data_IF_393281559579
#
_entry.id   IF_393281559579
#
_cell.length_a   1.000
_cell.length_b   1.000
_cell.length_c   1.000
_cell.angle_alpha   90.00
_cell.angle_beta   90.00
_cell.angle_gamma   90.00
#
_symmetry.space_group_name_H-M   'P 1'
#
loop_
_entity.id
_entity.type
_entity.pdbx_description
1 polymer ?
#
# COMPACT_ATOMS: atom_id res chain seq x y z
N UNK A 1 -11.17 24.62 -20.44
CA UNK A 1 -11.47 23.40 -19.35
C UNK A 1 -9.99 23.61 -18.90
N UNK A 2 -9.57 24.10 -17.30
CA UNK A 2 -8.25 24.18 -17.04
C UNK A 2 -7.40 23.04 -16.67
N UNK A 3 -6.34 22.93 -16.80
CA UNK A 3 -5.16 21.54 -16.95
C UNK A 3 -5.71 21.06 -15.39
N UNK A 4 -5.85 21.66 -14.25
CA UNK A 4 -6.12 21.37 -12.70
C UNK A 4 -7.29 20.33 -13.25
N UNK A 5 -8.41 21.19 -13.34
CA UNK A 5 -9.99 21.15 -13.53
C UNK A 5 -10.00 18.88 -14.12
N UNK A 6 -9.32 19.09 -15.23
CA UNK A 6 -9.24 17.49 -15.55
C UNK A 6 -7.95 16.56 -15.05
N UNK A 7 -7.18 17.51 -14.16
CA UNK A 7 -6.44 16.42 -13.26
C UNK A 7 -7.35 15.89 -11.88
N UNK A 8 -8.14 16.79 -11.68
CA UNK A 8 -8.76 16.34 -10.68
C UNK A 8 -10.01 15.89 -10.78
N UNK A 9 -10.54 15.77 -12.05
CA UNK A 9 -12.00 14.58 -12.64
C UNK A 9 -11.58 13.50 -12.68
N UNK A 10 -10.18 13.30 -13.43
CA UNK A 10 -9.71 12.34 -14.16
C UNK A 10 -9.36 11.43 -12.48
N UNK A 11 -8.54 12.04 -11.33
CA UNK A 11 -8.36 11.88 -9.72
C UNK A 11 -9.52 10.91 -9.30
N UNK A 12 -10.86 11.65 -9.22
CA UNK A 12 -12.47 11.48 -8.83
C UNK A 12 -12.47 10.27 -9.17
N UNK A 13 -12.26 10.10 -10.78
CA UNK A 13 -13.11 8.87 -11.43
C UNK A 13 -12.41 7.84 -11.40
N UNK A 14 -11.31 7.90 -10.81
CA UNK A 14 -10.40 6.54 -10.67
C UNK A 14 -10.74 6.07 -9.08
N UNK A 15 -11.06 7.26 -7.85
CA UNK A 15 -11.46 7.10 -6.51
C UNK A 15 -12.80 6.12 -6.82
N UNK A 16 -13.93 6.98 -7.89
CA UNK A 16 -15.13 5.99 -7.82
C UNK A 16 -15.22 4.91 -8.33
N UNK A 17 -14.84 4.38 -9.77
CA UNK A 17 -14.34 3.18 -10.05
C UNK A 17 -13.17 2.13 -9.09
N UNK A 18 -12.22 2.95 -8.34
CA UNK A 18 -11.67 1.48 -8.07
C UNK A 18 -12.23 1.21 -6.51
N UNK A 19 -12.42 2.28 -5.57
CA UNK A 19 -12.83 1.97 -4.41
C UNK A 19 -13.98 1.23 -3.90
N UNK A 20 -14.87 0.85 -4.31
CA UNK A 20 -15.60 -0.13 -4.75
C UNK A 20 -15.82 -1.59 -4.42
N UNK A 21 -14.70 -1.88 -5.67
CA UNK A 21 -14.20 -3.08 -6.22
C UNK A 21 -13.01 -3.28 -5.34
N UNK A 22 -12.07 -2.77 -4.72
CA UNK A 22 -11.19 -2.68 -3.31
C UNK A 22 -11.97 -3.56 -1.96
N UNK A 23 -13.43 -2.66 -1.86
CA UNK A 23 -13.82 -3.40 -0.34
C UNK A 23 -14.22 -4.70 -0.86
N UNK A 24 -15.15 -5.02 -1.92
CA UNK A 24 -15.57 -6.00 -2.40
C UNK A 24 -14.09 -7.29 -2.13
N UNK A 25 -13.31 -7.00 -2.76
CA UNK A 25 -12.21 -7.60 -3.12
C UNK A 25 -11.62 -8.30 -1.68
N UNK A 26 -11.80 -6.91 -0.77
CA UNK A 26 -11.25 -7.03 0.66
C UNK A 26 -12.15 -7.81 1.33
N UNK A 27 -12.92 -7.68 1.11
CA UNK A 27 -14.22 -8.73 1.99
C UNK A 27 -14.43 -10.54 1.37
N UNK A 28 -13.81 -10.41 0.33
CA UNK A 28 -13.71 -11.81 -0.38
C UNK A 28 -12.16 -12.39 0.05
N UNK A 29 -11.21 -11.57 0.27
CA UNK A 29 -9.94 -11.92 0.54
C UNK A 29 -9.98 -12.47 2.10
N UNK A 30 -10.77 -11.09 3.18
CA UNK A 30 -11.47 -11.95 4.73
C UNK A 30 -11.96 -13.45 4.58
N UNK A 31 -13.03 -13.32 3.53
CA UNK A 31 -13.46 -14.55 3.65
C UNK A 31 -12.79 -15.72 3.35
N UNK A 32 -12.24 -15.73 2.28
CA UNK A 32 -10.99 -16.92 2.12
C UNK A 32 -10.26 -17.16 3.32
N UNK A 33 -9.73 -16.15 3.58
CA UNK A 33 -8.80 -16.30 4.58
C UNK A 33 -9.24 -16.98 5.96
N UNK A 34 -10.31 -16.39 6.42
CA UNK A 34 -11.64 -16.82 7.99
C UNK A 34 -11.66 -17.90 7.48
N UNK A 35 -12.37 -18.71 6.20
CA UNK A 35 -12.32 -19.82 6.11
C UNK A 35 -11.04 -21.03 5.91
N UNK A 36 -10.45 -20.50 5.56
CA UNK A 36 -8.46 -21.17 5.29
C UNK A 36 -7.80 -21.34 6.79
N UNK A 37 -8.29 -20.49 7.60
CA UNK A 37 -7.38 -20.31 8.70
C UNK A 37 -8.47 -21.05 9.90
N UNK A 38 -9.46 -21.17 9.78
CA UNK A 38 -10.33 -21.13 10.91
C UNK A 38 -10.85 -22.74 10.83
N UNK A 39 -10.91 -23.15 9.21
CA UNK A 39 -12.37 -24.23 8.92
C UNK A 39 -11.31 -25.19 8.45
N UNK A 40 -10.56 -24.78 7.09
CA UNK A 40 -9.97 -26.00 6.34
C UNK A 40 -8.63 -26.34 6.62
N UNK A 41 -7.55 -25.16 7.45
CA UNK A 41 -6.50 -25.75 8.09
C UNK A 41 -6.09 -26.57 9.18
N UNK A 42 -7.34 -26.70 10.24
CA UNK A 42 -7.69 -26.96 11.36
C UNK A 42 -8.06 -28.89 10.91
N UNK A 43 -9.06 -28.38 9.77
CA UNK A 43 -10.08 -29.73 9.60
C UNK A 43 -8.40 -30.75 9.40
N UNK A 44 -7.53 -30.19 8.30
CA UNK A 44 -6.49 -30.77 7.82
C UNK A 44 -5.75 -31.28 8.52
N UNK A 45 -5.73 -30.64 9.41
CA UNK A 45 -4.52 -30.82 10.65
C UNK A 45 -5.42 -32.20 11.48
N UNK A 46 -6.69 -32.39 11.75
CA UNK A 46 -7.34 -33.30 12.18
C UNK A 46 -7.43 -34.70 11.81
N UNK A 47 -7.41 -34.43 10.13
CA UNK A 47 -7.58 -35.73 9.37
C UNK A 47 -5.90 -35.64 9.28
N UNK A 48 -5.47 -35.48 9.24
CA UNK A 48 -3.60 -35.41 8.70
C UNK A 48 -2.84 -36.18 9.98
N UNK A 49 -4.04 -36.96 11.22
CA UNK A 49 -3.54 -37.19 12.32
C UNK A 49 -2.24 -38.58 12.25
N UNK A 50 -1.77 -39.07 12.51
CA UNK A 50 -0.94 -40.24 12.29
C UNK A 50 -1.56 -41.76 12.24
N UNK A 51 -3.07 -41.39 13.31
CA UNK A 51 -3.88 -42.87 13.34
C UNK A 51 -5.16 -42.97 11.34
N UNK A 52 -4.67 -41.67 10.77
CA UNK A 52 -5.89 -41.89 9.85
C UNK A 52 -4.86 -41.56 8.33
N UNK A 53 -3.18 -40.88 8.55
CA UNK A 53 -1.90 -41.65 7.82
C UNK A 53 -1.80 -40.47 6.38
N UNK A 54 -2.61 -39.14 6.67
CA UNK A 54 -2.71 -38.32 5.56
C UNK A 54 -1.75 -37.15 5.94
N UNK A 55 -0.51 -37.14 6.29
CA UNK A 55 0.67 -36.11 7.02
C UNK A 55 1.09 -34.92 6.28
N UNK A 56 0.88 -34.98 4.70
CA UNK A 56 0.94 -34.00 3.98
C UNK A 56 -0.17 -33.42 3.45
N UNK A 57 -1.32 -33.32 3.94
CA UNK A 57 -2.86 -33.16 3.72
C UNK A 57 -2.72 -31.22 3.89
N UNK A 58 -2.03 -31.21 5.63
CA UNK A 58 -2.11 -30.01 6.04
C UNK A 58 -1.35 -28.60 4.94
N UNK A 59 0.26 -29.08 5.24
CA UNK A 59 1.18 -28.69 3.47
C UNK A 59 0.05 -28.07 2.33
N UNK A 60 -0.52 -29.48 2.06
CA UNK A 60 -1.43 -29.14 0.80
C UNK A 60 -2.32 -28.33 0.74
N UNK A 61 -3.66 -28.41 1.74
CA UNK A 61 -4.73 -27.62 1.35
C UNK A 61 -4.20 -25.81 2.09
N UNK A 62 -2.68 -25.77 2.65
CA UNK A 62 -2.52 -24.41 3.04
C UNK A 62 -2.18 -23.74 1.90
N UNK A 63 -1.02 -24.42 1.10
CA UNK A 63 -0.37 -24.09 -0.22
C UNK A 63 -1.67 -23.79 -0.80
N UNK A 64 -2.80 -24.06 -1.12
CA UNK A 64 -4.69 -24.09 -2.16
C UNK A 64 -4.96 -22.90 -1.61
N UNK A 65 -5.06 -22.71 -0.37
CA UNK A 65 -5.46 -22.02 0.27
C UNK A 65 -4.38 -20.53 0.14
N UNK A 66 -3.16 -20.60 0.34
CA UNK A 66 -2.27 -19.78 -0.03
C UNK A 66 -2.50 -19.37 -1.24
N UNK A 67 -2.79 -20.07 -2.15
CA UNK A 67 -2.79 -19.93 -4.07
C UNK A 67 -3.54 -19.30 -4.34
N UNK A 68 -4.96 -19.20 -3.58
CA UNK A 68 -6.68 -18.49 -3.83
C UNK A 68 -6.12 -17.34 -3.17
N UNK A 69 -6.05 -17.00 -1.91
CA UNK A 69 -5.55 -15.47 -1.37
C UNK A 69 -4.72 -14.52 -1.93
N UNK A 70 -3.32 -15.82 -2.71
CA UNK A 70 -2.20 -14.46 -3.23
C UNK A 70 -2.85 -14.11 -4.39
N UNK A 71 -3.90 -14.69 -5.77
CA UNK A 71 -4.63 -14.22 -6.60
C UNK A 71 -5.52 -12.88 -6.26
N UNK A 72 -6.25 -13.05 -5.40
CA UNK A 72 -6.97 -12.12 -4.58
C UNK A 72 -6.42 -10.80 -4.01
N UNK A 73 -5.34 -10.96 -3.59
CA UNK A 73 -4.41 -10.15 -2.97
C UNK A 73 -3.68 -9.23 -4.02
N UNK A 74 -2.99 -10.00 -5.15
CA UNK A 74 -2.48 -9.29 -6.34
C UNK A 74 -3.30 -8.22 -6.96
N UNK A 75 -4.79 -8.52 -6.96
CA UNK A 75 -5.76 -7.70 -7.61
C UNK A 75 -5.91 -6.36 -6.88
N UNK A 76 -6.29 -6.68 -5.82
CA UNK A 76 -6.35 -5.68 -4.38
C UNK A 76 -4.97 -4.42 -4.61
N UNK A 77 -4.11 -5.26 -4.75
CA UNK A 77 -2.83 -4.42 -4.74
C UNK A 77 -2.74 -3.83 -6.23
N UNK A 78 -3.43 -4.20 -7.46
CA UNK A 78 -3.22 -3.75 -8.44
C UNK A 78 -4.51 -2.66 -8.49
N UNK A 79 -5.15 -2.73 -7.95
CA UNK A 79 -6.74 -1.69 -7.98
C UNK A 79 -6.66 -0.50 -6.74
N UNK A 80 -5.81 -1.00 -5.62
CA UNK A 80 -5.15 -0.17 -4.92
C UNK A 80 -4.06 1.12 -5.60
N UNK A 81 -3.33 0.42 -6.48
CA UNK A 81 -2.37 1.53 -6.61
C UNK A 81 -3.24 2.38 -7.80
N UNK A 82 -4.05 2.35 -8.27
CA UNK A 82 -4.71 2.94 -9.37
C UNK A 82 -5.39 3.79 -8.66
N UNK A 83 -6.00 3.74 -7.46
CA UNK A 83 -6.62 4.43 -6.75
C UNK A 83 -5.83 5.62 -6.35
N UNK A 84 -4.37 5.40 -5.77
CA UNK A 84 -3.39 6.12 -5.40
C UNK A 84 -3.03 7.18 -6.28
N UNK A 85 -2.80 6.43 -7.92
CA UNK A 85 -2.68 7.49 -8.63
C UNK A 85 -3.67 8.59 -8.87
N UNK A 86 -4.60 8.20 -8.35
CA UNK A 86 -6.12 9.19 -8.59
C UNK A 86 -5.70 10.02 -7.16
N UNK A 87 -5.85 10.03 -6.25
CA UNK A 87 -5.16 10.24 -5.00
C UNK A 87 -4.00 11.63 -5.12
N UNK A 88 -2.66 11.07 -5.59
CA UNK A 88 -2.16 11.67 -6.48
C UNK A 88 -2.12 12.90 -7.15
N UNK A 89 -3.34 12.68 -8.12
CA UNK A 89 -3.80 13.69 -9.50
C UNK A 89 -4.26 14.48 -8.45
N UNK A 90 -5.59 14.56 -7.85
CA UNK A 90 -6.07 15.26 -6.50
C UNK A 90 -5.19 16.48 -6.31
N UNK A 91 -4.00 15.75 -5.28
CA UNK A 91 -3.00 16.11 -4.59
C UNK A 91 -2.78 17.55 -5.22
N UNK A 92 -2.08 16.68 -6.87
CA UNK A 92 -1.17 17.72 -7.76
C UNK A 92 -2.24 18.56 -8.42
N UNK A 93 -3.37 18.50 -8.04
CA UNK A 93 -4.05 19.52 -9.14
C UNK A 93 -4.88 20.59 -8.13
N UNK A 94 -4.21 19.85 -6.25
CA UNK A 94 -4.67 21.45 -5.40
C UNK A 94 -3.48 22.02 -4.71
N UNK A 95 -2.25 21.25 -4.99
CA UNK A 95 -0.96 22.19 -4.44
C UNK A 95 -0.31 22.70 -5.41
N UNK A 96 -0.22 22.04 -6.54
CA UNK A 96 0.81 22.51 -7.57
C UNK A 96 0.20 23.66 -9.15
N UNK A 97 -1.38 23.30 -9.21
CA UNK A 97 -1.88 24.03 -10.33
C UNK A 97 -1.53 24.29 -11.86
N UNK A 98 -1.90 25.01 -12.20
CA UNK A 98 -0.63 25.07 -13.49
C UNK A 98 0.68 24.66 -13.48
N UNK A 99 1.74 24.71 -12.39
CA UNK A 99 3.06 24.51 -12.36
C UNK A 99 2.98 23.18 -12.16
N UNK A 100 2.49 22.23 -12.40
CA UNK A 100 2.30 20.72 -12.62
C UNK A 100 2.90 20.09 -13.89
N UNK A 101 4.44 19.78 -14.05
CA UNK A 101 5.17 19.59 -14.80
C UNK A 101 4.85 17.86 -15.02
N UNK A 102 4.53 17.09 -15.79
CA UNK A 102 4.62 15.49 -15.95
C UNK A 102 5.46 14.94 -15.06
N UNK A 103 6.72 15.95 -15.03
CA UNK A 103 7.95 14.81 -14.23
C UNK A 103 7.04 15.14 -12.78
N UNK A 104 7.14 16.25 -12.22
CA UNK A 104 6.24 16.20 -10.88
C UNK A 104 5.45 15.33 -10.64
N UNK A 105 4.22 15.31 -11.60
CA UNK A 105 3.37 14.31 -11.28
C UNK A 105 3.61 12.95 -10.98
N UNK A 106 4.56 12.65 -12.04
CA UNK A 106 5.50 11.12 -12.01
C UNK A 106 5.36 10.83 -10.94
N UNK A 107 6.85 11.54 -10.46
CA UNK A 107 7.13 11.31 -9.12
C UNK A 107 6.19 11.28 -8.12
N UNK A 108 5.22 12.27 -7.69
CA UNK A 108 4.03 11.91 -6.78
C UNK A 108 3.37 10.35 -6.67
N UNK A 109 3.03 10.75 -7.93
CA UNK A 109 1.98 8.60 -8.32
C UNK A 109 2.93 7.67 -7.43
N UNK A 110 4.35 8.09 -7.88
CA UNK A 110 4.97 6.40 -8.06
C UNK A 110 5.46 6.56 -6.41
N UNK A 111 5.79 7.74 -5.90
CA UNK A 111 5.82 7.62 -4.18
C UNK A 111 4.75 7.39 -3.45
N UNK A 112 3.62 7.78 -4.05
CA UNK A 112 2.19 7.09 -3.40
C UNK A 112 2.05 5.72 -3.20
N UNK A 113 2.09 5.05 -4.51
CA UNK A 113 2.19 4.04 -4.84
C UNK A 113 2.78 3.01 -4.26
N UNK A 114 3.89 3.13 -4.26
CA UNK A 114 5.01 2.63 -3.39
C UNK A 114 4.72 2.73 -1.96
N UNK A 115 4.38 3.65 -1.27
CA UNK A 115 3.88 3.60 -0.09
C UNK A 115 2.82 3.32 0.20
N UNK A 116 1.67 3.35 -0.51
CA UNK A 116 0.39 2.17 -0.89
C UNK A 116 0.81 0.54 -0.51
N UNK A 117 1.80 0.08 -1.73
CA UNK A 117 1.91 -1.03 -1.52
C UNK A 117 2.90 -1.79 -0.87
N UNK A 118 3.82 -0.44 0.52
CA UNK A 118 4.61 -1.17 1.53
C UNK A 118 3.04 -1.71 2.68
N UNK A 119 2.39 -0.73 2.29
CA UNK A 119 1.12 -1.02 3.70
C UNK A 119 0.48 -2.27 2.83
N UNK A 120 0.08 -2.36 1.76
CA UNK A 120 -0.95 -3.62 0.92
C UNK A 120 -0.05 -5.20 1.39
N UNK A 121 1.46 -4.78 1.14
CA UNK A 121 1.95 -5.70 1.30
C UNK A 121 2.36 -6.69 2.72
N UNK A 122 2.67 -5.68 3.66
CA UNK A 122 2.43 -5.69 5.16
C UNK A 122 1.08 -6.23 5.54
N UNK A 123 -0.15 -5.88 4.99
CA UNK A 123 -1.61 -5.98 5.37
C UNK A 123 -1.24 -7.98 4.55
N UNK A 124 -1.03 -8.06 3.79
CA UNK A 124 -1.05 -8.92 2.67
C UNK A 124 -0.37 -10.15 3.41
N UNK A 125 1.17 -9.77 3.88
CA UNK A 125 1.74 -10.89 4.92
C UNK A 125 0.85 -11.01 6.10
N UNK A 126 0.36 -10.81 6.96
CA UNK A 126 -0.72 -10.93 7.60
C UNK A 126 -1.87 -11.86 7.59
N UNK A 127 -2.56 -11.85 6.27
CA UNK A 127 -2.74 -12.92 5.97
C UNK A 127 -2.31 -14.02 5.89
N UNK A 128 -0.93 -14.13 4.78
CA UNK A 128 -0.09 -15.23 4.65
C UNK A 128 0.45 -15.98 5.69
N UNK A 129 0.73 -15.35 6.92
CA UNK A 129 1.46 -15.58 7.78
C UNK A 129 0.98 -17.04 8.86
N UNK A 130 -0.76 -16.84 8.94
CA UNK A 130 -1.03 -18.19 9.25
C UNK A 130 -1.25 -19.72 8.22
N UNK A 131 -0.97 -19.28 7.04
CA UNK A 131 -1.06 -20.19 6.17
C UNK A 131 0.02 -20.54 5.68
N UNK A 132 1.08 -19.82 5.86
CA UNK A 132 3.05 -19.97 5.85
C UNK A 132 3.18 -20.72 7.08
N UNK A 133 2.94 -20.29 8.04
CA UNK A 133 2.79 -21.29 8.73
C UNK A 133 2.19 -23.18 8.89
N UNK A 134 1.49 -22.98 8.64
CA UNK A 134 0.64 -24.18 8.13
C UNK A 134 1.42 -25.08 6.68
N UNK A 135 2.45 -24.19 5.83
CA UNK A 135 3.08 -24.72 5.68
C UNK A 135 4.42 -25.19 6.11
N UNK A 136 5.25 -24.18 6.92
CA UNK A 136 6.82 -24.37 7.14
C UNK A 136 7.09 -22.86 7.79
N UNK A 137 7.69 -23.25 9.08
CA UNK A 137 7.92 -21.97 9.58
C UNK A 137 8.90 -21.11 8.94
N UNK A 138 9.84 -21.97 8.59
CA UNK A 138 11.25 -21.33 7.78
C UNK A 138 10.60 -20.65 6.84
N UNK A 139 9.86 -20.66 5.58
CA UNK A 139 9.41 -20.14 4.74
C UNK A 139 8.23 -18.93 5.16
N UNK A 140 7.85 -19.17 6.52
CA UNK A 140 7.14 -17.64 7.15
C UNK A 140 8.31 -16.72 7.19
N UNK A 141 8.96 -16.78 8.10
CA UNK A 141 10.43 -16.16 8.39
C UNK A 141 10.92 -15.80 7.53
N UNK A 142 11.25 -16.49 6.48
CA UNK A 142 12.00 -15.86 5.14
C UNK A 142 11.42 -14.89 4.20
N UNK A 143 10.16 -14.80 4.16
CA UNK A 143 9.42 -13.98 3.39
C UNK A 143 9.47 -12.66 4.45
N UNK A 144 9.17 -12.86 5.64
CA UNK A 144 8.93 -11.90 6.87
C UNK A 144 10.29 -10.68 6.28
N UNK A 145 11.30 -11.31 6.79
CA UNK A 145 13.01 -10.68 6.46
C UNK A 145 12.96 -10.40 4.87
N UNK A 146 12.45 -10.44 4.04
CA UNK A 146 12.50 -9.90 2.51
C UNK A 146 11.91 -9.14 2.57
N UNK A 147 10.67 -9.16 3.34
CA UNK A 147 9.92 -8.00 3.19
C UNK A 147 10.13 -6.72 3.79
N UNK A 148 10.51 -7.14 5.02
CA UNK A 148 10.95 -5.64 6.06
C UNK A 148 12.36 -5.62 5.20
N UNK A 149 13.02 -6.07 4.66
CA UNK A 149 14.27 -5.51 3.73
C UNK A 149 13.71 -4.68 2.68
N UNK A 150 12.76 -4.34 2.08
CA UNK A 150 12.25 -4.61 0.72
C UNK A 150 11.31 -2.88 1.29
N UNK A 151 10.59 -3.18 2.42
CA UNK A 151 10.32 -2.16 3.02
C UNK A 151 10.74 -0.97 3.29
N UNK A 152 11.65 -1.18 3.76
CA UNK A 152 12.78 -0.26 4.72
C UNK A 152 13.42 0.60 3.13
N UNK A 153 14.02 -0.19 2.23
CA UNK A 153 14.94 0.59 0.80
C UNK A 153 13.48 1.06 0.49
N UNK A 154 12.83 0.36 -0.06
CA UNK A 154 11.32 1.41 -0.64
C UNK A 154 11.06 2.86 0.27
N UNK A 155 10.86 3.02 1.69
CA UNK A 155 10.96 4.15 2.21
C UNK A 155 11.87 4.71 1.90
N UNK A 156 12.99 4.59 1.71
CA UNK A 156 14.60 5.14 1.40
C UNK A 156 14.31 5.69 0.05
N UNK A 157 14.03 4.98 -0.56
CA UNK A 157 13.64 5.18 -2.06
C UNK A 157 13.08 6.62 -2.26
N UNK A 158 11.48 6.55 -1.73
CA UNK A 158 10.55 7.45 -1.41
C UNK A 158 10.99 8.56 -0.77
N UNK A 159 12.15 8.51 0.74
CA UNK A 159 12.65 9.68 0.99
C UNK A 159 13.28 10.80 0.21
N UNK A 160 14.36 9.72 -0.76
CA UNK A 160 15.03 10.57 -1.28
C UNK A 160 14.25 11.04 -2.45
N UNK A 161 13.59 10.57 -3.29
CA UNK A 161 12.86 11.36 -3.72
C UNK A 161 11.72 12.72 -4.00
N UNK A 162 11.59 12.84 -2.55
CA UNK A 162 10.98 14.05 -2.12
C UNK A 162 11.78 14.90 -1.52
N UNK A 163 13.17 14.81 -1.52
CA UNK A 163 14.12 15.54 -0.45
C UNK A 163 14.38 17.12 -1.75
N UNK A 164 13.68 17.07 -3.04
CA UNK A 164 14.00 18.35 -3.44
C UNK A 164 13.00 19.14 -2.96
N UNK A 165 11.97 19.17 -2.77
CA UNK A 165 10.41 19.62 -2.65
C UNK A 165 10.45 20.11 -0.79
N UNK A 166 11.20 18.51 -0.07
CA UNK A 166 10.86 19.47 1.06
C UNK A 166 12.04 20.72 1.62
N UNK A 167 13.48 20.69 0.72
CA UNK A 167 14.06 21.94 0.58
C UNK A 167 13.60 22.77 0.12
N UNK A 168 12.50 23.07 -0.79
CA UNK A 168 11.88 24.36 -1.06
C UNK A 168 11.03 24.62 -0.68
N UNK A 169 10.26 23.73 0.40
CA UNK A 169 9.41 23.88 1.35
C UNK A 169 10.08 24.38 2.54
N UNK A 170 10.57 24.12 3.14
CA UNK A 170 11.98 24.60 4.15
C UNK A 170 12.08 26.03 3.48
N UNK A 171 12.69 26.80 2.59
CA UNK A 171 13.15 27.58 2.09
C UNK A 171 11.87 28.46 1.78
N UNK A 172 10.90 28.53 1.73
CA UNK A 172 9.72 29.00 1.75
C UNK A 172 9.08 29.29 3.34
N UNK A 173 8.88 28.16 4.45
CA UNK A 173 8.69 28.41 5.88
C UNK A 173 9.82 29.01 6.30
N UNK A 174 11.14 29.67 5.73
CA UNK A 174 11.87 30.07 6.71
C UNK A 174 11.87 31.51 5.87
N UNK A 175 11.38 31.82 4.84
CA UNK A 175 11.10 33.62 4.26
C UNK A 175 10.06 34.17 4.77
N UNK A 176 8.82 32.57 4.94
CA UNK A 176 7.62 33.40 5.50
C UNK A 176 8.14 33.79 7.50
N UNK A 177 8.81 33.34 7.91
CA UNK A 177 9.36 33.62 9.27
C UNK A 177 10.30 34.65 9.49
N UNK A 178 10.71 35.37 8.34
CA UNK A 178 11.93 35.91 8.05
C UNK A 178 10.98 37.68 7.95
N UNK A 179 9.56 37.14 6.68
CA UNK A 179 8.72 38.39 6.70
C UNK A 179 7.80 38.17 7.98
N UNK A 180 7.30 37.73 8.75
CA UNK A 180 6.68 37.93 10.11
C UNK A 180 7.69 38.49 10.93
N UNK A 181 8.80 38.14 11.06
CA UNK A 181 9.98 38.78 12.12
C UNK A 181 10.29 39.88 11.70
N UNK A 182 9.88 40.18 10.56
CA UNK A 182 10.37 41.92 10.03
C UNK A 182 9.05 42.75 10.65
N UNK A 183 8.05 42.48 10.15
CA UNK A 183 6.65 42.80 10.30
C UNK A 183 6.73 43.33 12.16
N UNK A 184 6.85 41.89 12.92
CA UNK A 184 6.56 41.85 14.38
C UNK A 184 8.00 43.33 14.55
N UNK A 185 9.17 43.57 13.84
CA UNK A 185 9.87 44.87 14.60
C UNK A 185 9.28 46.03 13.79
N UNK A 186 9.10 45.82 12.99
CA UNK A 186 8.32 47.27 12.45
C UNK A 186 7.09 47.94 13.15
N UNK A 187 6.41 47.23 14.33
CA UNK A 187 5.12 47.32 14.69
C UNK A 187 5.60 47.59 16.61
N UNK A 188 6.88 47.48 16.80
CA UNK A 188 7.79 48.13 17.96
C UNK A 188 8.07 49.71 17.67
N UNK A 189 8.49 49.95 16.62
CA UNK A 189 9.67 51.10 16.22
C UNK A 189 8.27 52.34 16.34
#
# INVERSE_FOLDING_TARGET
MNKSELLFKEGVLKLKENAPQIVISLIIAVLIWLFGVWVFIPLADQLGNPTIGLYALKPIISAIIGLALLIVLLRIAKDFGELMDGVADIIASKLIGERATEEKLKRYRYGLRMLAYVIIATVAYLFFLPILLGINVVIAGVVLIILVIWAVLTLINIGYMFVDEIEEASRLAIAKLEEMAKEEKKEEE
#
